data_IF_361840511248
#
_entry.id   IF_361840511248
#
_cell.length_a   1.000
_cell.length_b   1.000
_cell.length_c   1.000
_cell.angle_alpha   90.00
_cell.angle_beta   90.00
_cell.angle_gamma   90.00
#
_symmetry.space_group_name_H-M   'P 1'
#
loop_
_entity.id
_entity.type
_entity.pdbx_description
1 polymer ?
#
# COMPACT_ATOMS: atom_id res chain seq x y z
N UNK A 1 -25.13 -9.96 -28.68
CA UNK A 1 -24.32 -9.02 -27.40
C UNK A 1 -24.48 -9.25 -25.99
N UNK A 2 -23.86 -10.68 -25.83
CA UNK A 2 -24.17 -10.86 -24.19
C UNK A 2 -22.61 -10.57 -24.08
N UNK A 3 -22.69 -9.78 -22.62
CA UNK A 3 -21.89 -10.08 -21.23
C UNK A 3 -21.91 -8.44 -21.08
N UNK A 4 -22.82 -8.04 -20.23
CA UNK A 4 -22.88 -6.77 -19.37
C UNK A 4 -23.59 -7.28 -18.01
N UNK A 5 -23.56 -8.72 -17.52
CA UNK A 5 -23.89 -9.56 -16.30
C UNK A 5 -22.18 -10.25 -15.88
N UNK A 6 -22.33 -9.90 -14.51
CA UNK A 6 -21.14 -10.75 -13.86
C UNK A 6 -19.69 -9.63 -14.21
N UNK A 7 -19.58 -8.56 -13.60
CA UNK A 7 -18.58 -7.71 -13.19
C UNK A 7 -19.39 -7.25 -11.63
N UNK A 8 -19.35 -8.27 -10.63
CA UNK A 8 -19.38 -7.42 -9.16
C UNK A 8 -18.59 -6.28 -9.13
N UNK A 9 -19.13 -5.54 -9.11
CA UNK A 9 -18.22 -4.03 -9.14
C UNK A 9 -17.08 -4.27 -8.11
N UNK A 10 -16.03 -4.05 -8.47
CA UNK A 10 -14.50 -4.50 -7.68
C UNK A 10 -14.47 -3.12 -6.62
N UNK A 11 -14.60 -3.40 -5.48
CA UNK A 11 -14.19 -1.77 -4.76
C UNK A 11 -13.09 -1.29 -4.59
N UNK A 12 -12.21 -1.80 -5.66
CA UNK A 12 -10.89 -1.38 -5.77
C UNK A 12 -10.92 -0.20 -7.12
N UNK A 13 -11.92 -0.60 -8.03
CA UNK A 13 -11.96 -0.24 -9.01
C UNK A 13 -13.25 1.06 -8.73
N UNK A 14 -13.16 2.47 -8.04
CA UNK A 14 -13.41 3.64 -8.18
C UNK A 14 -14.22 4.33 -9.47
N UNK A 15 -13.69 4.29 -10.51
CA UNK A 15 -14.15 5.29 -11.66
C UNK A 15 -15.01 4.20 -11.91
N UNK A 16 -15.12 3.04 -12.22
CA UNK A 16 -16.00 1.94 -12.63
C UNK A 16 -15.31 1.45 -14.29
N UNK A 17 -14.57 1.90 -14.72
CA UNK A 17 -13.44 1.45 -16.13
C UNK A 17 -13.53 0.07 -16.46
N UNK A 18 -13.41 -0.63 -15.44
CA UNK A 18 -13.22 -2.18 -15.30
C UNK A 18 -11.75 -2.36 -15.00
N UNK A 19 -10.82 -1.49 -14.32
CA UNK A 19 -9.07 -1.13 -14.43
C UNK A 19 -8.97 -0.98 -13.20
N UNK A 20 -8.15 -1.44 -12.25
CA UNK A 20 -7.48 -0.83 -11.11
C UNK A 20 -6.35 -0.36 -11.51
N UNK A 21 -6.18 1.15 -11.20
CA UNK A 21 -5.06 1.79 -11.49
C UNK A 21 -4.61 2.05 -10.17
N UNK A 22 -3.24 2.32 -10.57
CA UNK A 22 -2.10 2.30 -9.42
C UNK A 22 -2.91 3.36 -8.22
N UNK A 23 -3.40 4.48 -8.71
CA UNK A 23 -3.79 6.00 -7.74
C UNK A 23 -4.81 5.15 -6.98
N UNK A 24 -5.69 4.22 -7.77
CA UNK A 24 -6.91 3.60 -7.23
C UNK A 24 -6.59 2.59 -5.58
N UNK A 25 -5.25 1.89 -6.39
CA UNK A 25 -4.87 0.80 -5.34
C UNK A 25 -4.24 1.23 -3.99
N UNK A 26 -3.52 3.16 -4.07
CA UNK A 26 -2.81 3.82 -3.18
C UNK A 26 -3.92 4.07 -2.53
N UNK A 27 -5.45 4.80 -3.18
CA UNK A 27 -6.76 4.78 -1.92
C UNK A 27 -7.02 3.79 -1.40
N UNK A 28 -7.07 3.19 -2.02
CA UNK A 28 -7.92 1.87 -1.40
C UNK A 28 -6.94 1.11 -0.23
N UNK A 29 -5.58 0.78 -0.35
CA UNK A 29 -5.11 0.56 0.61
C UNK A 29 -4.64 1.72 1.74
N UNK A 30 -4.96 2.82 1.74
CA UNK A 30 -4.78 4.17 2.78
C UNK A 30 -6.08 3.60 3.18
N UNK A 31 -7.69 4.03 2.76
CA UNK A 31 -8.30 3.78 3.25
C UNK A 31 -9.17 2.53 4.21
N UNK A 32 -8.03 1.23 3.41
CA UNK A 32 -7.95 0.19 4.27
C UNK A 32 -7.36 0.14 5.55
N UNK A 33 -6.03 0.50 5.50
CA UNK A 33 -5.29 1.25 6.91
C UNK A 33 -5.54 2.16 7.49
N UNK A 34 -6.63 3.24 7.23
CA UNK A 34 -7.30 3.45 7.72
C UNK A 34 -8.50 2.68 8.64
N UNK A 35 -9.33 1.98 8.36
CA UNK A 35 -9.74 1.35 8.83
C UNK A 35 -9.56 0.02 9.74
N UNK A 36 -8.75 -0.58 9.40
CA UNK A 36 -8.24 -1.85 9.65
C UNK A 36 -7.90 -2.35 11.01
N UNK A 37 -7.86 -2.80 11.67
CA UNK A 37 -6.72 -3.03 13.07
C UNK A 37 -5.61 -2.83 13.05
N UNK A 38 -4.58 -2.59 14.30
CA UNK A 38 -3.13 -2.91 13.79
C UNK A 38 -2.78 -3.92 13.74
N UNK A 39 -3.52 -5.23 14.53
CA UNK A 39 -3.29 -6.58 13.62
C UNK A 39 -3.48 -6.89 12.72
N UNK A 40 -4.31 -6.41 12.04
CA UNK A 40 -5.09 -6.63 10.68
C UNK A 40 -4.11 -6.30 9.58
N UNK A 41 -3.57 -4.65 9.97
CA UNK A 41 -2.46 -4.18 9.19
C UNK A 41 -1.12 -4.78 9.18
N UNK A 42 -1.01 -5.50 10.06
CA UNK A 42 0.64 -5.96 10.71
C UNK A 42 0.23 -7.66 9.75
N UNK A 43 -0.94 -8.29 10.01
CA UNK A 43 -0.74 -9.10 9.26
C UNK A 43 -0.61 -9.56 7.67
N UNK A 44 -1.45 -7.83 6.93
CA UNK A 44 -1.75 -7.96 5.87
C UNK A 44 -0.45 -7.27 5.15
N UNK A 45 0.16 -6.27 5.60
CA UNK A 45 1.38 -5.67 5.51
C UNK A 45 1.95 -6.65 5.60
N UNK A 46 2.63 -7.12 6.51
CA UNK A 46 3.88 -8.28 7.15
C UNK A 46 3.68 -9.52 5.61
N UNK A 47 2.66 -10.00 5.45
CA UNK A 47 2.67 -11.17 4.69
C UNK A 47 3.01 -10.48 3.36
N UNK A 48 2.53 -9.40 2.94
CA UNK A 48 2.97 -8.54 1.83
C UNK A 48 4.11 -8.65 1.39
N UNK A 49 5.27 -7.95 2.50
CA UNK A 49 6.82 -7.83 2.46
C UNK A 49 7.21 -9.15 2.85
N UNK A 50 6.82 -9.64 3.68
CA UNK A 50 7.19 -11.51 3.50
C UNK A 50 7.76 -11.69 2.62
N UNK A 51 6.50 -11.64 1.27
CA UNK A 51 6.44 -12.70 -0.14
C UNK A 51 7.50 -11.27 -1.11
N UNK A 52 8.19 -10.42 -0.52
CA UNK A 52 8.68 -8.97 -1.58
C UNK A 52 9.90 -9.51 -1.43
N UNK A 53 10.71 -9.45 -2.30
CA UNK A 53 12.76 -9.33 -2.91
C UNK A 53 13.21 -8.27 -1.58
N UNK A 54 14.19 -8.46 -1.03
CA UNK A 54 15.22 -7.86 0.13
C UNK A 54 15.06 -6.41 -0.64
N UNK A 55 15.51 -6.46 -1.73
CA UNK A 55 16.30 -5.40 -2.48
C UNK A 55 15.04 -4.34 -2.54
N UNK A 56 14.11 -4.87 -2.80
CA UNK A 56 12.72 -4.16 -2.97
C UNK A 56 12.20 -3.72 -1.31
N UNK A 57 12.05 -4.10 -0.48
CA UNK A 57 11.98 -4.12 1.00
C UNK A 57 13.02 -3.02 1.55
N UNK A 58 14.20 -2.89 0.90
CA UNK A 58 15.20 -1.70 1.23
C UNK A 58 15.20 -0.50 0.52
N UNK A 59 14.72 -0.30 -0.40
CA UNK A 59 14.11 0.67 -1.29
C UNK A 59 13.18 0.61 -0.51
N UNK A 60 12.10 0.67 -0.45
CA UNK A 60 10.97 0.94 0.85
C UNK A 60 11.22 1.77 2.28
N UNK A 61 11.77 0.91 3.06
CA UNK A 61 12.87 1.01 4.20
C UNK A 61 13.31 2.37 3.99
N UNK A 62 14.05 2.33 3.17
CA UNK A 62 14.94 3.34 2.55
C UNK A 62 13.94 5.36 2.46
N UNK A 63 13.66 4.84 1.73
CA UNK A 63 11.80 5.96 1.49
C UNK A 63 11.27 6.15 2.60
N UNK A 64 10.88 5.52 3.71
CA UNK A 64 10.41 5.33 4.74
C UNK A 64 11.19 6.62 5.49
N UNK A 65 12.59 5.87 5.71
CA UNK A 65 13.11 7.01 6.78
C UNK A 65 13.64 8.50 5.91
N UNK A 66 13.96 8.14 4.82
CA UNK A 66 14.91 9.55 4.11
C UNK A 66 13.63 10.59 4.30
N UNK A 67 12.36 10.49 4.43
CA UNK A 67 11.51 11.69 4.82
C UNK A 67 11.72 12.92 5.83
N UNK A 68 12.43 13.75 6.14
CA UNK A 68 12.61 13.81 7.48
C UNK A 68 11.29 14.11 8.15
N UNK A 69 10.31 14.28 8.05
CA UNK A 69 9.02 14.57 8.37
C UNK A 69 8.33 13.30 8.64
N UNK A 70 8.94 12.13 8.03
CA UNK A 70 8.48 10.70 8.70
C UNK A 70 8.66 11.11 10.35
N UNK A 71 7.35 10.56 10.74
CA UNK A 71 7.35 9.79 12.45
C UNK A 71 8.77 8.47 12.35
N UNK A 72 9.06 7.67 11.52
CA UNK A 72 9.63 6.44 11.52
C UNK A 72 11.61 7.34 10.98
N UNK A 73 12.04 6.92 11.65
CA UNK A 73 13.67 7.30 11.04
C UNK A 73 14.42 6.98 10.97
N UNK A 74 13.92 4.98 11.78
CA UNK A 74 14.41 4.27 11.24
C UNK A 74 13.98 2.85 11.22
N UNK A 75 14.50 1.69 10.20
CA UNK A 75 13.67 0.67 9.67
C UNK A 75 14.70 -0.65 9.51
N UNK A 76 14.39 -2.02 9.59
CA UNK A 76 15.24 -2.49 9.46
C UNK A 76 14.34 -3.31 8.54
N UNK A 77 14.49 -3.00 7.23
CA UNK A 77 14.10 -3.42 6.01
C UNK A 77 14.19 -5.18 5.86
N UNK A 78 14.98 -5.94 6.39
CA UNK A 78 15.04 -7.09 6.47
C UNK A 78 14.00 -8.01 7.11
N UNK A 79 13.26 -7.09 7.99
CA UNK A 79 12.70 -7.71 8.64
C UNK A 79 11.11 -7.11 8.33
N UNK A 80 10.37 -8.25 7.81
CA UNK A 80 9.39 -7.49 6.94
C UNK A 80 8.03 -7.47 7.89
N UNK A 81 8.44 -7.45 9.21
CA UNK A 81 7.44 -7.02 10.33
C UNK A 81 7.43 -5.39 10.75
N UNK A 82 8.72 -5.14 10.97
CA UNK A 82 9.13 -4.01 11.54
C UNK A 82 9.07 -3.00 9.78
N UNK A 83 9.25 -3.67 8.87
CA UNK A 83 8.81 -2.52 7.68
C UNK A 83 7.44 -2.52 7.61
N UNK A 84 6.80 -3.79 7.47
CA UNK A 84 4.91 -3.38 7.82
C UNK A 84 4.92 -2.03 9.21
N UNK A 85 5.14 -2.47 10.33
CA UNK A 85 5.37 -1.20 11.21
C UNK A 85 5.28 0.07 10.39
N UNK A 86 6.81 0.12 10.24
CA UNK A 86 7.33 1.52 9.78
C UNK A 86 6.24 2.18 8.49
N UNK A 87 5.69 1.14 7.52
CA UNK A 87 5.01 1.54 6.46
C UNK A 87 3.87 2.73 7.01
N UNK A 88 2.98 1.59 7.74
CA UNK A 88 1.94 1.56 8.48
C UNK A 88 1.80 3.06 9.29
N UNK A 89 2.86 3.30 10.02
CA UNK A 89 3.29 4.28 10.17
C UNK A 89 3.30 5.75 9.89
N UNK A 90 4.66 5.34 8.43
CA UNK A 90 4.45 6.86 7.12
C UNK A 90 3.13 6.90 6.58
N UNK A 91 2.02 5.72 6.39
CA UNK A 91 1.31 6.12 6.16
C UNK A 91 0.03 6.97 7.13
N UNK A 92 0.17 6.72 7.99
CA UNK A 92 -1.01 7.59 8.67
C UNK A 92 0.15 8.52 9.42
N UNK A 93 0.99 8.94 8.96
CA UNK A 93 1.72 10.30 9.23
C UNK A 93 0.87 11.32 9.07
N UNK A 94 0.57 13.15 9.53
CA UNK A 94 0.41 13.81 9.47
C UNK A 94 0.79 14.02 8.29
N UNK A 95 -0.05 14.81 7.56
CA UNK A 95 -0.44 15.54 5.58
C UNK A 95 0.57 16.39 5.96
N UNK A 96 1.84 16.56 5.68
CA UNK A 96 2.30 17.75 5.07
C UNK A 96 2.66 18.50 4.01
N UNK A 97 2.49 19.59 3.75
CA UNK A 97 2.09 20.29 2.48
C UNK A 97 1.26 19.57 1.64
N UNK A 98 0.29 18.85 2.27
CA UNK A 98 -0.88 18.50 1.60
C UNK A 98 -0.93 16.82 1.26
N UNK A 99 0.42 16.38 1.29
CA UNK A 99 0.78 14.82 1.17
C UNK A 99 1.12 14.33 2.35
N UNK A 100 0.80 13.20 2.72
CA UNK A 100 1.56 12.48 3.37
C UNK A 100 3.15 12.37 3.27
N UNK A 101 4.15 11.99 4.00
CA UNK A 101 5.52 11.26 3.54
C UNK A 101 5.82 10.36 3.01
N UNK A 102 4.72 9.19 3.21
CA UNK A 102 4.71 8.17 2.24
C UNK A 102 4.06 8.54 1.26
N UNK A 103 2.85 9.31 0.53
CA UNK A 103 2.54 9.86 -1.03
C UNK A 103 3.77 10.50 -1.02
N UNK A 104 4.82 11.33 -0.75
CA UNK A 104 5.54 12.47 -1.32
C UNK A 104 6.75 11.20 -1.99
N UNK A 105 6.92 10.33 -0.84
CA UNK A 105 7.99 8.98 -1.54
C UNK A 105 6.98 8.23 -2.82
N UNK A 106 5.99 8.32 -2.90
CA UNK A 106 5.17 7.68 -3.84
C UNK A 106 4.86 8.33 -5.26
N UNK A 107 4.59 9.60 -5.00
CA UNK A 107 4.97 11.61 -5.69
C UNK A 107 5.70 11.00 -6.82
N UNK A 108 5.68 11.89 -7.78
CA UNK A 108 6.24 12.54 -9.13
C UNK A 108 7.66 12.99 -8.51
N UNK A 109 8.67 12.20 -8.47
CA UNK A 109 9.82 12.27 -8.20
C UNK A 109 10.18 11.99 -6.74
N UNK A 110 9.63 11.43 -6.38
CA UNK A 110 9.81 10.32 -5.18
C UNK A 110 10.78 9.09 -5.29
N UNK A 111 11.35 8.54 -4.35
CA UNK A 111 11.91 7.13 -4.22
C UNK A 111 11.33 6.18 -4.58
N UNK A 112 9.92 6.35 -4.36
CA UNK A 112 9.29 5.16 -4.62
C UNK A 112 8.29 5.08 -6.23
N UNK A 113 8.54 6.19 -7.06
CA UNK A 113 7.88 6.62 -8.20
C UNK A 113 7.92 5.08 -9.19
N UNK A 114 9.03 4.38 -9.07
CA UNK A 114 8.83 3.96 -10.04
C UNK A 114 7.97 2.27 -10.48
N UNK A 115 7.67 2.39 -11.68
CA UNK A 115 6.70 1.52 -12.06
C UNK A 115 6.66 0.28 -11.41
N UNK A 116 7.34 -0.27 -10.76
CA UNK A 116 7.80 -1.20 -9.95
C UNK A 116 7.23 -1.18 -8.89
N UNK A 117 7.28 -0.27 -8.23
CA UNK A 117 7.15 -0.21 -6.89
C UNK A 117 5.23 0.43 -7.22
N UNK A 118 4.50 0.82 -8.07
CA UNK A 118 3.56 1.39 -8.20
C UNK A 118 2.57 -0.02 -8.42
N UNK A 119 3.45 -1.05 -9.29
CA UNK A 119 2.59 -2.65 -9.57
C UNK A 119 2.97 -3.33 -8.26
N UNK A 120 3.82 -3.14 -7.42
CA UNK A 120 3.42 -3.27 -6.08
C UNK A 120 2.06 -3.07 -5.03
N UNK A 121 1.70 -1.64 -5.23
CA UNK A 121 0.47 -1.26 -4.79
C UNK A 121 -0.60 -2.14 -5.37
N UNK A 122 -0.75 -2.00 -5.83
CA UNK A 122 -1.81 -2.78 -6.96
C UNK A 122 -1.80 -4.15 -6.75
N UNK A 123 -0.58 -5.06 -6.49
CA UNK A 123 -0.29 -6.53 -5.55
C UNK A 123 -1.32 -5.92 -4.11
N UNK A 124 -0.90 -5.54 -3.02
CA UNK A 124 -0.81 -4.86 -2.15
C UNK A 124 -2.72 -5.08 -1.76
N UNK A 125 -2.96 -3.97 -2.76
CA UNK A 125 -4.74 -3.94 -2.51
C UNK A 125 -5.23 -5.27 -3.31
N UNK A 126 -4.36 -6.31 -4.09
CA UNK A 126 -5.10 -7.40 -4.68
C UNK A 126 -5.17 -8.25 -3.43
N UNK A 127 -4.35 -8.13 -2.55
CA UNK A 127 -4.26 -9.03 -1.60
C UNK A 127 -5.08 -8.84 -0.06
N UNK A 128 -5.11 -7.34 0.15
CA UNK A 128 -6.45 -6.59 0.76
C UNK A 128 -8.10 -7.32 0.27
N UNK A 129 -8.22 -7.27 -1.04
CA UNK A 129 -9.18 -7.51 -1.87
C UNK A 129 -9.98 -9.18 -1.50
N UNK A 130 -8.33 -9.65 -1.83
CA UNK A 130 -8.65 -11.18 -1.63
C UNK A 130 -9.02 -11.71 0.15
N UNK A 131 -8.94 -10.66 1.10
CA UNK A 131 -8.97 -11.05 2.75
C UNK A 131 -10.29 -10.52 2.77
N UNK A 132 -10.37 -9.77 2.52
CA UNK A 132 -12.11 -9.47 2.80
C UNK A 132 -12.89 -10.43 2.25
N UNK A 133 -13.06 -10.72 0.08
CA UNK A 133 -13.47 -11.93 0.07
C UNK A 133 -13.66 -13.14 0.88
N UNK A 134 -12.79 -13.66 1.24
CA UNK A 134 -12.32 -14.64 2.01
C UNK A 134 -12.63 -14.25 3.63
N UNK A 135 -12.81 -13.67 4.03
CA UNK A 135 -13.27 -13.30 5.38
C UNK A 135 -15.18 -13.65 5.31
N UNK A 136 -16.06 -13.24 4.47
CA UNK A 136 -17.44 -12.94 4.21
C UNK A 136 -18.17 -13.95 3.42
N UNK A 137 -17.09 -15.25 4.14
CA UNK A 137 -18.11 -16.98 3.96
C UNK A 137 -18.58 -17.78 5.50
#
# INVERSE_FOLDING_TARGET
MHQRMSQAADPRDTNGDGVVSPEEAAAYVHSYLQQASPEERSQVLGGYFQNMPQEQRQQIGNAIVQDPNNPVQSVNANDPAELANAYSQAAQAPVQNGKSPLESAFGQGGMLSSPLVKAGLVGLAGVIGSQLLRGNR
#
